data_IF_574338517355
#
_entry.id   IF_574338517355
#
_cell.length_a   1.000
_cell.length_b   1.000
_cell.length_c   1.000
_cell.angle_alpha   90.00
_cell.angle_beta   90.00
_cell.angle_gamma   90.00
#
_symmetry.space_group_name_H-M   'P 1'
#
loop_
_entity.id
_entity.type
_entity.pdbx_description
1 polymer ?
#
# COMPACT_ATOMS: atom_id res chain seq x y z
N UNK A 1 -51.90 35.56 2.50
CA UNK A 1 -50.73 34.82 3.25
C UNK A 1 -49.67 34.24 2.33
N UNK A 2 -48.33 35.06 2.23
CA UNK A 2 -47.26 34.75 1.64
C UNK A 2 -46.65 33.51 2.28
N UNK A 3 -46.18 32.70 1.51
CA UNK A 3 -45.18 31.82 1.26
C UNK A 3 -45.01 30.34 0.79
N UNK A 4 -45.03 30.24 -0.43
CA UNK A 4 -44.50 28.53 -0.58
C UNK A 4 -43.85 28.93 -2.14
N UNK A 5 -43.15 29.59 -2.48
CA UNK A 5 -42.06 28.82 -3.90
C UNK A 5 -40.54 29.96 -3.80
N UNK A 6 -39.41 29.03 -3.66
CA UNK A 6 -38.23 29.59 -3.91
C UNK A 6 -37.23 28.51 -3.38
N UNK A 7 -37.02 27.90 -3.65
CA UNK A 7 -35.27 26.82 -3.42
C UNK A 7 -34.86 26.42 -4.76
N UNK A 8 -34.52 27.77 -5.33
CA UNK A 8 -33.25 27.81 -6.62
C UNK A 8 -32.89 26.99 -6.53
N UNK A 9 -32.99 26.07 -8.01
CA UNK A 9 -31.42 25.25 -8.70
C UNK A 9 -30.15 25.83 -8.24
N UNK A 10 -29.47 25.51 -7.31
CA UNK A 10 -27.78 25.58 -7.17
C UNK A 10 -27.29 24.67 -7.85
N UNK A 11 -27.33 24.44 -8.95
CA UNK A 11 -26.18 23.73 -9.98
C UNK A 11 -24.72 24.50 -9.45
N UNK A 12 -24.28 23.52 -8.56
CA UNK A 12 -23.15 23.72 -7.91
C UNK A 12 -22.07 22.87 -9.72
N UNK A 13 -22.21 23.70 -10.44
CA UNK A 13 -20.93 22.70 -10.97
C UNK A 13 -19.55 23.02 -10.29
N UNK A 14 -19.22 22.20 -9.50
CA UNK A 14 -17.71 21.59 -9.48
C UNK A 14 -17.02 20.77 -10.17
N UNK A 15 -16.23 21.99 -11.14
CA UNK A 15 -15.38 21.38 -11.98
C UNK A 15 -14.41 20.73 -11.09
N UNK A 16 -14.03 18.91 -12.16
CA UNK A 16 -13.58 18.19 -11.94
C UNK A 16 -12.06 18.56 -11.22
N UNK A 17 -11.45 19.38 -11.43
CA UNK A 17 -10.07 20.19 -10.96
C UNK A 17 -9.75 20.48 -9.73
N UNK A 18 -10.68 21.07 -9.04
CA UNK A 18 -10.03 21.46 -7.43
C UNK A 18 -9.78 21.12 -6.66
N UNK A 19 -11.00 19.74 -6.43
CA UNK A 19 -10.91 18.60 -5.51
C UNK A 19 -9.67 17.23 -5.15
N UNK A 20 -9.29 17.30 -6.50
CA UNK A 20 -7.72 16.28 -6.17
C UNK A 20 -6.52 16.56 -5.18
N UNK A 21 -6.92 17.66 -5.26
CA UNK A 21 -5.13 18.85 -4.29
C UNK A 21 -5.82 18.76 -2.79
N UNK A 22 -6.69 18.47 -2.32
CA UNK A 22 -7.04 18.53 -1.04
C UNK A 22 -6.18 17.42 -0.33
N UNK A 23 -5.49 17.93 0.68
CA UNK A 23 -4.60 17.25 1.66
C UNK A 23 -5.93 16.11 2.62
N UNK A 24 -6.27 15.23 2.04
CA UNK A 24 -6.78 13.97 2.56
C UNK A 24 -5.77 13.92 4.13
N UNK A 25 -6.05 14.68 5.25
CA UNK A 25 -5.77 14.01 6.25
C UNK A 25 -6.17 12.55 6.70
N UNK A 26 -5.62 12.01 6.04
CA UNK A 26 -5.49 9.94 6.41
C UNK A 26 -5.32 10.15 8.26
N UNK A 27 -6.40 9.70 9.19
CA UNK A 27 -5.93 9.53 10.12
C UNK A 27 -5.19 8.67 10.27
N UNK A 28 -4.15 9.01 11.09
CA UNK A 28 -2.56 8.26 11.53
C UNK A 28 -3.13 7.37 12.38
N UNK A 29 -3.97 6.65 12.39
CA UNK A 29 -4.62 5.27 13.28
C UNK A 29 -4.87 3.93 12.38
N UNK A 30 -3.48 3.37 12.04
CA UNK A 30 -3.69 2.17 11.17
C UNK A 30 -3.54 0.86 11.97
N UNK A 31 -3.83 1.14 13.11
CA UNK A 31 -3.86 0.81 14.63
C UNK A 31 -2.63 0.09 15.01
N UNK A 32 -2.22 0.21 16.96
CA UNK A 32 -0.73 0.14 17.36
C UNK A 32 -0.52 -1.11 16.75
N UNK A 33 -1.52 -2.28 16.83
CA UNK A 33 -1.31 -3.66 16.41
C UNK A 33 -0.53 -3.72 15.30
N UNK A 34 -0.47 -3.64 14.36
CA UNK A 34 -0.19 -3.17 12.85
C UNK A 34 1.05 -2.55 13.15
N UNK A 35 1.48 -1.50 13.83
CA UNK A 35 2.70 -0.67 13.95
C UNK A 35 3.57 -1.87 14.77
N UNK A 36 2.92 -2.30 16.02
CA UNK A 36 4.01 -3.65 16.34
C UNK A 36 4.14 -5.03 15.64
N UNK A 37 3.03 -5.11 14.45
CA UNK A 37 3.61 -6.58 14.03
C UNK A 37 4.72 -5.63 12.91
N UNK A 38 4.87 -4.68 12.00
CA UNK A 38 5.76 -3.75 11.07
C UNK A 38 7.06 -3.74 11.93
N UNK A 39 7.04 -3.32 13.29
CA UNK A 39 8.00 -2.67 14.11
C UNK A 39 8.93 -4.27 14.34
N UNK A 40 8.42 -4.94 15.10
CA UNK A 40 8.93 -6.25 16.12
C UNK A 40 8.93 -7.14 14.82
N UNK A 41 8.46 -7.52 13.90
CA UNK A 41 8.32 -8.84 13.13
C UNK A 41 8.86 -8.70 11.99
N UNK A 42 9.71 -7.68 11.76
CA UNK A 42 10.19 -7.73 9.92
C UNK A 42 11.28 -7.64 10.10
N UNK A 43 11.85 -9.16 9.44
CA UNK A 43 12.96 -9.17 9.10
C UNK A 43 14.33 -7.87 8.52
N UNK A 44 15.41 -8.16 8.74
CA UNK A 44 16.54 -7.21 8.39
C UNK A 44 16.41 -7.01 6.92
N UNK A 45 15.86 -8.26 5.90
CA UNK A 45 15.50 -8.32 4.75
C UNK A 45 14.59 -7.44 3.65
N UNK A 46 13.48 -6.60 4.76
CA UNK A 46 12.46 -5.92 4.02
C UNK A 46 12.59 -4.68 4.39
N UNK A 47 11.55 -3.67 3.95
CA UNK A 47 11.66 -2.39 4.72
C UNK A 47 10.04 -2.27 5.15
N UNK A 48 10.24 -1.70 6.20
CA UNK A 48 9.14 -1.03 7.16
C UNK A 48 8.25 -0.68 6.63
N UNK A 49 9.06 0.82 5.77
CA UNK A 49 7.82 1.32 4.44
C UNK A 49 7.11 0.70 3.75
N UNK A 50 7.68 -0.55 3.10
CA UNK A 50 6.75 -1.34 2.32
C UNK A 50 5.49 -2.19 2.65
N UNK A 51 5.69 -2.56 4.54
CA UNK A 51 4.68 -2.51 5.25
C UNK A 51 3.90 -1.67 5.05
N UNK A 52 4.27 -0.50 5.35
CA UNK A 52 3.56 1.00 6.32
C UNK A 52 2.23 1.40 4.80
N UNK A 53 3.11 1.06 3.30
CA UNK A 53 2.48 1.78 2.36
C UNK A 53 1.35 0.26 1.93
N UNK A 54 1.22 -0.91 2.85
CA UNK A 54 0.64 -2.01 1.99
C UNK A 54 -0.98 -1.77 1.64
N UNK A 55 -1.12 -0.72 2.38
CA UNK A 55 -2.51 -0.05 1.60
C UNK A 55 -2.73 0.79 1.00
N UNK A 56 -3.02 1.23 -0.12
CA UNK A 56 -2.82 2.34 -1.12
C UNK A 56 -4.06 2.74 -0.79
N UNK A 57 -4.16 4.43 0.44
CA UNK A 57 -5.59 4.52 0.63
C UNK A 57 -6.20 5.35 -0.80
N UNK A 58 -5.29 5.86 -1.25
CA UNK A 58 -5.61 6.72 -2.35
C UNK A 58 -5.89 5.54 -3.46
N UNK A 59 -5.59 5.00 -3.63
CA UNK A 59 -6.52 3.98 -4.83
C UNK A 59 -7.74 3.06 -4.60
N UNK A 60 -7.73 2.92 -2.91
CA UNK A 60 -8.95 2.56 -2.35
C UNK A 60 -9.94 3.82 -2.28
N UNK A 61 -9.65 4.72 -1.86
CA UNK A 61 -10.66 5.98 -2.10
C UNK A 61 -11.68 5.97 -3.61
N UNK A 62 -10.38 5.66 -4.87
CA UNK A 62 -10.74 5.95 -6.16
C UNK A 62 -11.58 4.74 -6.32
N UNK A 63 -11.23 3.60 -6.00
CA UNK A 63 -12.15 2.39 -6.61
C UNK A 63 -13.35 2.16 -6.25
N UNK A 64 -14.06 3.41 -5.52
CA UNK A 64 -15.16 3.51 -4.83
C UNK A 64 -15.98 4.56 -6.46
N UNK A 65 -17.06 3.58 -7.07
CA UNK A 65 -17.46 4.89 -8.41
C UNK A 65 -18.48 5.68 -7.56
N UNK A 66 -18.96 5.38 -6.60
CA UNK A 66 -20.13 6.47 -5.13
C UNK A 66 -18.97 7.64 -5.41
N UNK A 67 -18.34 8.51 -5.97
CA UNK A 67 -18.02 9.47 -4.85
C UNK A 67 -18.63 10.27 -3.79
N UNK A 68 -19.67 10.66 -4.24
CA UNK A 68 -21.25 11.29 -3.11
C UNK A 68 -21.05 10.67 -1.80
N UNK A 69 -21.69 9.14 -2.00
CA UNK A 69 -22.21 8.60 -0.70
C UNK A 69 -20.51 8.15 -0.51
N UNK A 70 -19.28 8.07 -0.99
CA UNK A 70 -18.13 7.73 -0.19
C UNK A 70 -18.06 9.24 0.65
N UNK A 71 -18.29 10.08 -0.10
CA UNK A 71 -17.64 11.19 0.65
C UNK A 71 -18.73 11.54 1.98
N UNK A 72 -19.79 11.18 2.02
CA UNK A 72 -21.03 11.12 2.81
C UNK A 72 -20.98 10.58 4.50
N UNK A 73 -20.22 9.13 3.84
CA UNK A 73 -19.94 8.30 5.06
C UNK A 73 -18.43 8.46 5.39
N UNK A 74 -17.28 9.23 4.82
CA UNK A 74 -16.31 9.66 5.51
C UNK A 74 -16.57 10.55 6.23
N UNK A 75 -17.64 11.53 5.62
CA UNK A 75 -17.30 12.86 6.43
C UNK A 75 -18.44 12.26 7.66
N UNK A 76 -19.81 10.98 7.69
CA UNK A 76 -19.92 10.79 9.32
C UNK A 76 -19.10 10.14 10.20
N UNK A 77 -18.23 9.86 9.87
CA UNK A 77 -17.24 9.22 10.70
C UNK A 77 -16.62 10.60 11.23
N UNK A 78 -16.45 11.97 10.85
CA UNK A 78 -16.06 13.29 11.77
C UNK A 78 -17.12 14.00 12.43
N UNK A 79 -18.33 13.49 12.32
CA UNK A 79 -19.43 14.09 13.22
C UNK A 79 -20.42 12.98 14.03
N UNK A 80 -21.04 13.84 14.54
CA UNK A 80 -22.33 13.56 15.66
C UNK A 80 -23.19 12.99 14.84
N UNK A 81 -23.24 13.09 13.43
CA UNK A 81 -24.43 12.68 12.48
C UNK A 81 -24.55 11.08 12.52
N UNK A 82 -23.30 10.23 12.90
CA UNK A 82 -22.79 8.36 12.83
C UNK A 82 -23.80 7.82 12.95
N UNK A 83 -24.84 7.77 14.02
CA UNK A 83 -26.22 7.09 14.17
C UNK A 83 -27.19 7.16 13.01
N UNK A 84 -27.44 8.30 12.24
CA UNK A 84 -28.20 8.44 10.92
C UNK A 84 -27.74 7.56 9.82
N UNK A 85 -26.98 7.95 9.31
CA UNK A 85 -26.28 7.64 8.15
C UNK A 85 -26.03 5.94 8.33
N UNK A 86 -25.60 5.24 9.57
CA UNK A 86 -25.12 4.20 9.45
C UNK A 86 -26.33 3.39 9.65
N UNK A 87 -27.43 3.72 10.15
CA UNK A 87 -28.95 2.90 10.57
C UNK A 87 -29.20 3.25 8.94
N UNK A 88 -29.19 3.89 7.95
CA UNK A 88 -29.85 4.04 6.69
C UNK A 88 -29.25 2.91 5.99
N UNK A 89 -27.97 2.82 6.03
CA UNK A 89 -26.94 1.79 5.32
C UNK A 89 -27.42 0.41 5.36
N UNK A 90 -28.63 -0.13 6.13
CA UNK A 90 -29.17 -1.39 7.20
C UNK A 90 -30.26 -1.25 5.54
N UNK A 91 -30.77 0.04 5.60
CA UNK A 91 -32.63 -0.38 5.18
C UNK A 91 -31.77 -0.34 3.39
N UNK A 92 -30.67 0.52 3.28
CA UNK A 92 -30.53 0.17 1.90
C UNK A 92 -29.74 -0.88 1.12
N UNK A 93 -29.67 -1.79 2.23
CA UNK A 93 -29.02 -2.84 1.99
C UNK A 93 -30.32 -3.90 2.05
N UNK A 94 -30.86 -3.76 2.76
CA UNK A 94 -32.30 -4.75 2.59
C UNK A 94 -33.10 -3.72 1.03
N UNK A 95 -33.00 -3.07 0.90
CA UNK A 95 -33.93 -2.77 -0.16
C UNK A 95 -32.90 -2.91 -1.48
N UNK A 96 -31.80 -3.04 -1.30
CA UNK A 96 -30.96 -3.61 -3.22
C UNK A 96 -31.44 -5.24 -2.98
N UNK A 97 -30.89 -5.65 -1.72
CA UNK A 97 -30.88 -7.17 -1.62
C UNK A 97 -32.21 -7.60 -2.42
N UNK A 98 -33.71 -7.11 -1.64
CA UNK A 98 -34.94 -7.22 -1.92
C UNK A 98 -35.32 -6.71 -3.76
N UNK A 99 -35.02 -5.81 -4.56
CA UNK A 99 -35.09 -5.48 -5.48
C UNK A 99 -33.97 -6.47 -6.19
N UNK A 100 -33.56 -7.33 -5.54
CA UNK A 100 -31.68 -7.66 -6.63
C UNK A 100 -31.29 -6.85 -7.51
N UNK A 101 -30.81 -6.10 -6.92
CA UNK A 101 -30.05 -4.92 -7.49
C UNK A 101 -27.95 -5.18 -6.51
N UNK A 102 -27.67 -6.40 -7.37
CA UNK A 102 -26.34 -7.22 -6.79
C UNK A 102 -25.23 -6.13 -6.36
N UNK A 103 -25.54 -5.02 -7.60
CA UNK A 103 -24.45 -4.67 -7.97
C UNK A 103 -24.09 -3.87 -7.29
N UNK A 104 -25.45 -2.52 -7.02
CA UNK A 104 -25.58 -1.51 -5.70
C UNK A 104 -25.14 -2.20 -4.44
N UNK A 105 -25.76 -3.51 -4.13
CA UNK A 105 -25.88 -3.98 -2.77
C UNK A 105 -24.08 -4.18 -2.47
N UNK A 106 -23.37 -4.81 -3.94
CA UNK A 106 -21.79 -5.13 -3.94
C UNK A 106 -21.52 -3.73 -3.81
N UNK A 107 -21.20 -2.68 -4.40
CA UNK A 107 -20.70 -1.12 -4.12
C UNK A 107 -20.67 -0.85 -3.20
N UNK A 108 -22.08 -0.83 -1.98
CA UNK A 108 -21.92 -0.28 -0.73
C UNK A 108 -21.47 -0.94 0.52
N UNK A 109 -21.18 -2.56 0.17
CA UNK A 109 -20.35 -2.99 0.95
C UNK A 109 -18.74 -2.64 0.73
N UNK A 110 -18.35 -2.69 -0.59
CA UNK A 110 -17.01 -1.83 -0.89
C UNK A 110 -17.04 -0.40 -0.21
N UNK A 111 -17.62 0.17 -0.63
CA UNK A 111 -17.63 1.22 0.16
C UNK A 111 -18.12 1.70 1.59
N UNK A 112 -18.53 0.75 2.54
CA UNK A 112 -18.24 0.63 3.97
C UNK A 112 -17.07 0.54 4.04
N UNK A 113 -16.14 -1.44 3.38
CA UNK A 113 -15.05 -1.74 3.29
C UNK A 113 -14.06 -0.20 3.60
N UNK A 114 -13.82 0.50 2.30
CA UNK A 114 -13.22 1.53 2.17
C UNK A 114 -13.20 2.02 3.42
N UNK A 115 -14.26 3.22 3.65
CA UNK A 115 -14.37 3.47 5.22
C UNK A 115 -14.30 2.97 6.61
N UNK A 116 -13.96 2.12 6.74
CA UNK A 116 -13.78 1.34 7.59
C UNK A 116 -12.18 0.79 7.77
N UNK A 117 -11.66 0.53 6.50
CA UNK A 117 -10.35 0.91 6.51
C UNK A 117 -9.62 1.84 6.50
N UNK A 118 -10.17 3.14 6.38
CA UNK A 118 -10.14 4.44 6.55
C UNK A 118 -10.05 4.78 8.31
N UNK A 119 -11.01 4.31 8.88
CA UNK A 119 -11.25 4.57 9.77
C UNK A 119 -9.84 3.16 10.85
N UNK A 120 -9.77 2.72 10.15
CA UNK A 120 -8.64 1.41 10.54
C UNK A 120 -9.42 0.40 11.39
N UNK A 121 -10.68 0.19 10.95
CA UNK A 121 -11.37 -1.17 11.76
C UNK A 121 -11.00 -2.48 10.90
N UNK A 122 -9.88 -3.14 10.44
CA UNK A 122 -9.47 -3.81 9.19
C UNK A 122 -10.15 -5.14 9.60
N UNK A 123 -10.96 -5.76 10.41
CA UNK A 123 -11.69 -7.01 10.50
C UNK A 123 -13.14 -6.55 9.97
N UNK A 124 -13.51 -5.54 10.11
CA UNK A 124 -14.91 -5.21 9.88
C UNK A 124 -14.39 -4.71 8.49
N UNK A 125 -14.06 -4.36 7.84
CA UNK A 125 -13.75 -3.92 6.57
C UNK A 125 -12.99 -5.22 5.79
N UNK A 126 -12.31 -6.32 6.14
CA UNK A 126 -12.13 -7.15 5.28
C UNK A 126 -13.54 -8.13 5.80
N UNK A 127 -14.42 -8.06 6.12
CA UNK A 127 -15.94 -9.26 6.08
C UNK A 127 -16.63 -8.12 5.24
N UNK A 128 -16.52 -7.13 5.21
CA UNK A 128 -17.46 -6.06 4.10
C UNK A 128 -16.77 -5.96 2.72
N UNK A 129 -15.21 -5.90 2.38
CA UNK A 129 -14.82 -6.69 1.25
C UNK A 129 -15.49 -7.97 0.79
N UNK A 130 -15.21 -8.95 1.81
CA UNK A 130 -15.51 -10.44 1.21
C UNK A 130 -17.12 -10.56 1.20
N UNK A 131 -17.87 -10.01 2.07
CA UNK A 131 -19.64 -9.64 1.25
C UNK A 131 -19.62 -9.32 -0.61
N UNK A 132 -18.45 -7.93 -0.83
CA UNK A 132 -18.87 -7.64 -1.59
C UNK A 132 -18.15 -8.10 -3.01
N UNK A 133 -17.13 -9.34 -2.50
CA UNK A 133 -16.52 -10.08 -3.09
C UNK A 133 -17.56 -11.14 -3.84
N UNK A 134 -18.28 -11.45 -2.82
CA UNK A 134 -19.41 -12.96 -3.46
C UNK A 134 -20.44 -12.02 -4.17
N UNK A 135 -20.80 -10.91 -4.10
CA UNK A 135 -21.87 -10.59 -4.72
C UNK A 135 -21.21 -10.41 -6.18
N UNK A 136 -20.12 -9.57 -5.76
CA UNK A 136 -19.40 -9.76 -7.64
C UNK A 136 -19.21 -10.73 -8.23
N UNK A 137 -18.68 -11.86 -7.22
CA UNK A 137 -18.47 -13.45 -8.05
C UNK A 137 -19.86 -13.79 -8.34
N UNK A 138 -21.04 -13.73 -7.56
CA UNK A 138 -22.33 -14.50 -8.23
C UNK A 138 -22.58 -13.35 -9.89
N UNK A 139 -22.29 -12.19 -9.70
CA UNK A 139 -22.44 -11.36 -11.04
C UNK A 139 -21.47 -11.55 -12.22
N UNK A 140 -20.52 -12.43 -11.87
CA UNK A 140 -19.23 -12.56 -13.14
C UNK A 140 -18.47 -11.27 -13.15
N UNK A 141 -18.46 -10.56 -12.40
CA UNK A 141 -17.85 -9.17 -12.53
C UNK A 141 -16.50 -9.07 -12.02
N UNK A 142 -15.38 -9.66 -13.30
CA UNK A 142 -13.63 -10.16 -13.31
C UNK A 142 -13.61 -8.90 -13.04
N UNK A 143 -13.59 -7.65 -13.40
CA UNK A 143 -13.02 -6.54 -12.79
C UNK A 143 -12.74 -6.34 -11.59
N UNK A 144 -14.61 -5.91 -10.89
CA UNK A 144 -14.53 -6.12 -9.63
C UNK A 144 -14.08 -7.04 -8.45
N UNK A 145 -14.12 -8.10 -9.24
CA UNK A 145 -13.52 -9.34 -8.19
C UNK A 145 -12.19 -9.50 -8.39
N UNK A 146 -11.64 -8.81 -9.09
CA UNK A 146 -9.84 -8.93 -8.96
C UNK A 146 -9.51 -7.80 -8.27
N UNK A 147 -10.15 -6.30 -8.13
CA UNK A 147 -9.97 -5.28 -7.30
C UNK A 147 -10.20 -5.96 -6.03
N UNK A 148 -11.29 -6.14 -5.74
CA UNK A 148 -11.21 -7.02 -4.29
C UNK A 148 -11.19 -7.41 -3.90
N UNK A 149 -10.23 -8.71 -4.86
CA UNK A 149 -9.48 -9.67 -3.89
C UNK A 149 -8.01 -9.08 -4.23
N UNK A 150 -7.56 -8.01 -4.50
CA UNK A 150 -6.31 -7.31 -4.28
C UNK A 150 -6.47 -6.67 -3.05
N UNK A 151 -7.26 -6.46 -2.39
CA UNK A 151 -7.57 -5.51 -1.23
C UNK A 151 -7.71 -6.33 -0.37
N UNK A 152 -8.47 -7.69 -0.34
CA UNK A 152 -8.31 -8.87 0.65
C UNK A 152 -7.27 -9.57 0.61
N UNK A 153 -6.09 -9.17 -0.28
CA UNK A 153 -5.00 -10.01 -0.12
C UNK A 153 -4.16 -9.25 0.25
N UNK A 154 -4.23 -7.50 0.55
CA UNK A 154 -3.27 -6.56 1.49
C UNK A 154 -3.97 -6.99 3.23
N UNK A 155 -5.20 -6.99 3.34
CA UNK A 155 -6.01 -7.23 4.34
C UNK A 155 -5.17 -8.00 4.98
N UNK A 156 -5.35 -9.16 4.18
CA UNK A 156 -4.87 -10.64 4.85
C UNK A 156 -3.79 -10.66 5.28
N UNK A 157 -2.95 -9.85 4.23
CA UNK A 157 -0.72 -10.13 4.39
C UNK A 157 -0.63 -9.16 5.85
N UNK A 158 -1.82 -8.34 6.38
CA UNK A 158 -1.83 -7.50 7.84
C UNK A 158 -2.22 -8.30 8.42
N UNK A 159 -3.09 -9.33 8.36
CA UNK A 159 -3.63 -10.37 9.56
C UNK A 159 -2.05 -11.41 9.61
N UNK A 160 -1.76 -10.80 8.40
CA UNK A 160 -0.66 -12.44 8.71
C UNK A 160 -1.31 -13.95 8.17
N UNK A 161 -2.41 -13.81 7.77
CA UNK A 161 -2.70 -14.63 6.78
C UNK A 161 -2.02 -14.78 5.42
N UNK A 162 -1.01 -15.81 5.25
CA UNK A 162 -0.41 -15.78 4.56
C UNK A 162 -0.84 -16.41 3.14
N UNK A 163 -1.56 -17.90 3.66
CA UNK A 163 -2.51 -18.69 2.81
C UNK A 163 -4.03 -17.71 2.30
N UNK A 164 -4.80 -17.22 3.24
CA UNK A 164 -5.84 -16.11 2.32
C UNK A 164 -4.81 -15.42 1.22
N UNK A 165 -4.15 -14.56 1.97
CA UNK A 165 -3.46 -13.64 1.11
C UNK A 165 -2.74 -13.80 -1.01
N UNK A 166 -2.27 -15.50 -0.51
CA UNK A 166 -2.06 -16.38 -1.87
C UNK A 166 -3.47 -16.65 -2.44
N UNK A 167 -4.69 -17.13 -1.63
CA UNK A 167 -6.04 -17.15 -2.57
C UNK A 167 -6.42 -16.04 -2.93
N UNK A 168 -6.67 -15.01 -2.66
CA UNK A 168 -6.91 -13.60 -3.08
C UNK A 168 -6.00 -13.04 -3.96
N UNK A 169 -4.93 -13.69 -3.90
CA UNK A 169 -3.97 -12.78 -5.06
C UNK A 169 -4.06 -13.73 -6.09
N UNK A 170 -3.99 -15.07 -6.40
CA UNK A 170 -4.21 -15.99 -7.69
C UNK A 170 -5.69 -15.59 -7.97
N UNK A 171 -6.92 -15.34 -6.94
CA UNK A 171 -8.37 -14.36 -8.08
C UNK A 171 -7.47 -13.04 -8.27
N UNK A 172 -7.06 -11.86 -8.06
CA UNK A 172 -6.73 -11.32 -8.43
C UNK A 172 -5.98 -10.87 -9.80
N UNK A 173 -5.21 -12.38 -10.17
CA UNK A 173 -4.00 -12.45 -11.04
C UNK A 173 -5.00 -12.46 -12.26
N UNK A 174 -6.25 -14.17 -11.99
CA UNK A 174 -7.22 -14.77 -12.89
C UNK A 174 -8.14 -13.44 -13.40
N UNK A 175 -8.58 -12.83 -12.85
CA UNK A 175 -9.36 -11.51 -13.33
C UNK A 175 -8.88 -10.48 -13.79
N UNK A 176 -7.43 -9.92 -13.43
CA UNK A 176 -6.87 -9.17 -14.27
C UNK A 176 -5.89 -10.06 -15.81
N UNK A 177 -5.90 -11.16 -16.07
CA UNK A 177 -5.52 -11.86 -16.83
C UNK A 177 -6.85 -11.78 -17.81
N UNK A 178 -8.23 -12.04 -17.56
CA UNK A 178 -9.57 -12.42 -18.43
C UNK A 178 -9.68 -10.38 -18.89
N UNK A 179 -9.44 -9.49 -18.13
CA UNK A 179 -9.82 -8.43 -18.31
C UNK A 179 -8.51 -7.78 -19.44
N UNK A 180 -7.30 -8.33 -19.55
CA UNK A 180 -6.61 -7.71 -20.39
C UNK A 180 -5.83 -6.74 -19.71
N UNK A 181 -5.95 -6.41 -18.89
CA UNK A 181 -5.37 -5.62 -17.52
C UNK A 181 -3.85 -5.86 -16.77
N UNK A 182 -3.06 -5.40 -18.17
CA UNK A 182 -1.63 -5.77 -18.27
C UNK A 182 -0.65 -5.22 -16.77
N UNK A 183 -1.06 -3.95 -17.15
CA UNK A 183 -0.28 -3.27 -15.74
C UNK A 183 -0.94 -3.83 -14.46
N UNK A 184 -2.13 -3.97 -14.28
CA UNK A 184 -2.34 -4.55 -13.14
C UNK A 184 -2.08 -5.93 -12.54
N UNK A 185 -1.83 -6.82 -13.26
CA UNK A 185 -1.70 -8.18 -13.62
C UNK A 185 -0.24 -8.41 -13.58
N UNK A 186 0.76 -7.30 -14.13
CA UNK A 186 2.10 -7.06 -13.23
C UNK A 186 2.20 -6.90 -12.02
N UNK A 187 1.70 -5.65 -11.46
CA UNK A 187 1.37 -5.52 -9.98
C UNK A 187 1.00 -6.60 -9.13
N UNK A 188 0.31 -7.32 -9.02
CA UNK A 188 -0.69 -8.96 -8.99
C UNK A 188 0.58 -10.39 -8.90
N UNK A 189 1.13 -10.00 -10.44
CA UNK A 189 2.37 -10.92 -10.31
C UNK A 189 3.50 -10.76 -9.18
N UNK A 190 4.13 -9.52 -9.34
CA UNK A 190 5.01 -9.29 -8.35
C UNK A 190 4.90 -9.05 -6.85
N UNK A 191 3.31 -9.10 -6.73
CA UNK A 191 2.46 -9.41 -5.23
C UNK A 191 2.86 -10.63 -4.83
N UNK A 192 2.22 -11.92 -5.66
CA UNK A 192 2.89 -13.18 -5.67
C UNK A 192 3.99 -13.82 -5.69
N UNK A 193 5.31 -13.01 -5.92
CA UNK A 193 6.68 -13.02 -6.07
C UNK A 193 7.25 -12.62 -4.53
N UNK A 194 6.36 -11.84 -4.10
CA UNK A 194 6.54 -11.25 -2.43
C UNK A 194 5.98 -12.46 -1.83
N UNK A 195 5.24 -13.46 -1.99
CA UNK A 195 4.78 -14.36 -0.98
C UNK A 195 5.95 -15.86 -1.26
N UNK A 196 5.99 -16.13 -2.55
CA UNK A 196 6.74 -16.70 -2.79
C UNK A 196 8.41 -16.14 -2.16
N UNK A 197 9.09 -14.87 -1.67
CA UNK A 197 10.27 -14.67 -1.13
C UNK A 197 9.72 -14.70 0.17
N UNK A 198 8.59 -14.86 0.54
CA UNK A 198 8.35 -15.18 2.75
C UNK A 198 8.19 -16.38 2.80
N UNK A 199 7.87 -17.46 1.33
CA UNK A 199 8.21 -18.82 1.38
C UNK A 199 9.25 -19.31 1.17
N UNK A 200 9.91 -18.62 1.12
CA UNK A 200 11.18 -18.95 0.71
C UNK A 200 11.86 -19.83 -0.99
N UNK A 201 10.96 -19.63 -1.09
CA UNK A 201 10.50 -20.13 -2.83
C UNK A 201 11.82 -19.40 -3.71
N UNK A 202 12.96 -18.98 -3.35
CA UNK A 202 13.98 -17.91 -3.72
C UNK A 202 13.89 -18.59 -5.70
N UNK A 203 14.46 -19.48 -6.04
CA UNK A 203 14.46 -19.95 -7.17
C UNK A 203 13.12 -19.42 -8.20
N UNK A 204 12.07 -20.20 -7.67
CA UNK A 204 10.90 -19.85 -8.53
C UNK A 204 10.15 -18.57 -8.64
N UNK A 205 10.60 -17.51 -7.16
CA UNK A 205 10.70 -15.93 -7.56
C UNK A 205 11.30 -15.13 -8.40
N UNK A 206 13.13 -16.18 -8.61
CA UNK A 206 13.75 -15.28 -9.64
C UNK A 206 13.43 -15.94 -11.07
N UNK A 207 12.84 -16.91 -11.29
CA UNK A 207 12.37 -17.52 -12.48
C UNK A 207 11.13 -17.08 -13.20
N UNK A 208 10.03 -16.45 -11.61
CA UNK A 208 9.11 -15.95 -12.54
C UNK A 208 9.47 -14.82 -13.09
N UNK A 209 10.08 -13.87 -12.00
CA UNK A 209 10.46 -12.59 -12.53
C UNK A 209 10.91 -12.29 -14.41
N UNK A 210 12.14 -13.41 -14.25
CA UNK A 210 13.12 -13.16 -15.49
C UNK A 210 11.94 -14.03 -16.56
N UNK A 211 11.45 -14.96 -16.75
CA UNK A 211 10.74 -14.98 -17.88
C UNK A 211 8.90 -15.15 -17.88
N UNK A 212 8.24 -14.18 -17.52
CA UNK A 212 7.17 -13.67 -17.33
C UNK A 212 7.08 -12.04 -17.25
N UNK A 213 7.72 -11.71 -15.87
CA UNK A 213 6.83 -10.53 -15.10
C UNK A 213 7.41 -9.53 -16.15
N UNK A 214 9.16 -9.54 -16.69
CA UNK A 214 10.08 -8.72 -16.95
C UNK A 214 9.57 -8.92 -18.45
N UNK A 215 9.38 -9.88 -18.86
CA UNK A 215 8.69 -10.30 -20.02
C UNK A 215 7.90 -9.33 -20.75
N UNK A 216 6.67 -9.79 -19.82
CA UNK A 216 5.56 -8.58 -20.09
C UNK A 216 5.38 -6.77 -19.85
N UNK A 217 6.93 -6.30 -18.84
CA UNK A 217 7.04 -5.13 -18.87
C UNK A 217 7.91 -4.29 -20.11
N UNK A 218 8.58 -5.52 -20.85
CA UNK A 218 9.37 -4.99 -22.02
C UNK A 218 8.33 -4.78 -23.26
N UNK A 219 7.56 -5.89 -23.50
CA UNK A 219 6.35 -5.92 -24.42
C UNK A 219 5.21 -4.73 -24.44
N UNK A 220 4.94 -4.10 -22.86
CA UNK A 220 3.88 -2.90 -22.78
C UNK A 220 5.36 -1.69 -22.57
N UNK A 221 6.83 -1.82 -22.97
CA UNK A 221 7.60 -0.84 -23.25
C UNK A 221 7.15 0.23 -21.42
N UNK A 222 6.74 -0.61 -20.38
CA UNK A 222 6.65 -0.04 -19.09
C UNK A 222 7.70 -0.09 -18.49
N UNK A 223 8.52 1.62 -18.45
CA UNK A 223 9.89 1.70 -17.62
C UNK A 223 9.44 1.73 -16.06
N UNK A 224 8.29 1.95 -15.57
CA UNK A 224 7.46 1.97 -14.09
C UNK A 224 7.39 0.33 -14.38
N UNK A 225 7.14 -0.74 -15.02
CA UNK A 225 7.05 -1.96 -14.66
C UNK A 225 8.43 -2.52 -14.73
N UNK A 226 9.17 -2.42 -15.71
CA UNK A 226 10.84 -2.59 -15.51
C UNK A 226 11.35 -2.47 -14.48
N UNK A 227 11.53 -0.67 -13.77
CA UNK A 227 12.04 -0.62 -12.57
C UNK A 227 11.78 -1.48 -11.25
N UNK A 228 10.05 -1.91 -10.97
CA UNK A 228 9.54 -2.54 -10.38
C UNK A 228 10.30 -4.11 -10.56
N UNK A 229 10.34 -4.74 -11.75
CA UNK A 229 10.71 -6.02 -11.80
C UNK A 229 12.26 -6.05 -11.10
N UNK A 230 13.14 -5.12 -11.53
CA UNK A 230 14.63 -4.88 -10.97
C UNK A 230 14.93 -4.66 -9.34
N UNK A 231 13.81 -4.28 -8.72
CA UNK A 231 13.54 -3.94 -7.54
C UNK A 231 13.17 -5.20 -6.99
N UNK A 232 12.54 -6.14 -7.56
CA UNK A 232 12.19 -7.30 -6.97
C UNK A 232 13.08 -8.03 -7.05
N UNK A 233 13.88 -8.37 -8.15
CA UNK A 233 15.11 -8.96 -8.07
C UNK A 233 16.20 -8.78 -7.61
N UNK A 234 16.57 -7.76 -7.48
CA UNK A 234 17.60 -7.38 -5.89
C UNK A 234 17.13 -7.88 -5.05
N UNK A 235 15.75 -7.66 -4.63
CA UNK A 235 14.88 -8.19 -3.15
C UNK A 235 15.42 -9.87 -3.39
N UNK A 236 15.42 -10.80 -4.65
CA UNK A 236 15.08 -12.04 -4.67
C UNK A 236 16.96 -12.30 -4.61
N UNK A 237 17.44 -12.11 -4.88
CA UNK A 237 19.03 -11.77 -4.78
C UNK A 237 19.54 -11.63 -3.60
N UNK A 238 19.10 -10.45 -2.70
CA UNK A 238 19.63 -10.35 -1.42
C UNK A 238 19.10 -11.27 -0.51
N UNK A 239 17.77 -12.47 -0.96
CA UNK A 239 17.20 -13.13 -0.09
C UNK A 239 18.38 -14.29 -0.50
N UNK A 240 18.98 -14.96 -1.03
CA UNK A 240 19.62 -15.37 -1.69
C UNK A 240 20.83 -15.36 -1.26
N UNK A 241 21.62 -14.19 -0.19
CA UNK A 241 22.54 -13.66 -0.28
C UNK A 241 23.74 -13.52 -1.41
N UNK A 242 23.26 -13.23 -2.32
CA UNK A 242 23.47 -12.79 -3.62
C UNK A 242 24.04 -11.49 -3.82
N UNK A 243 25.07 -10.53 -2.86
CA UNK A 243 24.63 -9.16 -2.83
C UNK A 243 25.63 -8.36 -3.82
N UNK A 244 26.52 -8.88 -5.08
CA UNK A 244 26.92 -7.98 -5.93
C UNK A 244 25.69 -8.19 -7.08
N UNK A 245 24.64 -9.21 -7.26
CA UNK A 245 23.64 -9.48 -8.56
C UNK A 245 22.65 -8.87 -7.79
N UNK A 246 22.72 -8.49 -6.09
CA UNK A 246 21.50 -7.57 -5.68
C UNK A 246 22.21 -6.14 -6.12
N UNK A 247 23.18 -5.82 -5.50
CA UNK A 247 23.61 -4.66 -5.75
C UNK A 247 23.15 -3.94 -7.19
N UNK A 248 23.60 -4.92 -8.43
CA UNK A 248 23.44 -4.40 -9.87
C UNK A 248 21.58 -4.14 -10.09
N UNK A 249 21.08 -4.95 -9.81
CA UNK A 249 19.27 -5.13 -9.85
C UNK A 249 18.75 -3.08 -9.62
N UNK A 250 19.55 -3.33 -7.99
CA UNK A 250 18.94 -2.11 -7.43
C UNK A 250 19.73 -0.92 -7.60
N UNK A 251 21.00 -0.58 -8.37
CA UNK A 251 21.25 0.65 -9.16
C UNK A 251 20.65 0.38 -10.48
N UNK A 252 20.35 -0.59 -11.22
CA UNK A 252 19.47 -0.31 -12.08
C UNK A 252 18.36 0.04 -12.28
N UNK A 253 17.24 -0.37 -11.23
CA UNK A 253 16.08 0.43 -10.57
C UNK A 253 16.17 1.81 -10.21
N UNK A 254 17.53 2.03 -9.75
CA UNK A 254 17.64 3.74 -9.42
C UNK A 254 17.65 4.36 -10.64
N UNK A 255 18.67 3.96 -11.23
CA UNK A 255 18.94 4.87 -12.98
C UNK A 255 17.62 4.73 -13.44
N UNK A 256 16.77 3.60 -13.42
CA UNK A 256 15.30 3.85 -14.30
C UNK A 256 14.19 4.83 -12.93
N UNK A 257 14.79 4.56 -11.63
CA UNK A 257 13.82 6.30 -11.13
C UNK A 257 14.02 6.79 -10.77
N UNK A 258 15.60 7.30 -11.40
CA UNK A 258 15.98 8.56 -11.63
C UNK A 258 15.26 9.22 -13.05
N UNK A 259 15.29 8.44 -14.00
CA UNK A 259 15.04 8.91 -15.55
C UNK A 259 13.95 8.81 -15.59
N UNK A 260 12.45 8.42 -14.42
CA UNK A 260 11.14 8.52 -14.12
C UNK A 260 10.61 10.02 -13.62
N UNK A 261 11.72 10.52 -12.68
CA UNK A 261 11.56 11.44 -11.52
C UNK A 261 10.76 10.15 -10.63
N UNK A 262 10.63 8.96 -10.30
CA UNK A 262 10.21 8.00 -9.09
C UNK A 262 10.67 8.70 -8.20
N UNK A 263 10.32 9.69 -7.19
CA UNK A 263 11.07 9.68 -5.99
C UNK A 263 10.56 8.77 -4.77
N UNK A 264 10.07 7.89 -4.76
CA UNK A 264 9.92 6.81 -4.00
C UNK A 264 10.54 5.67 -4.34
N UNK A 265 10.70 5.40 -5.48
CA UNK A 265 11.80 4.69 -6.20
C UNK A 265 13.04 4.75 -5.76
N UNK A 266 13.45 5.84 -6.02
CA UNK A 266 15.16 6.63 -6.06
C UNK A 266 15.02 6.01 -4.04
N UNK A 267 14.67 6.40 -3.21
CA UNK A 267 14.63 6.34 -1.96
C UNK A 267 14.58 4.76 -1.41
N UNK A 268 13.90 4.25 -2.13
CA UNK A 268 13.55 2.18 -1.94
C UNK A 268 15.14 2.02 -2.44
N UNK A 269 15.49 2.50 -3.52
CA UNK A 269 16.59 2.12 -4.12
C UNK A 269 18.32 1.94 -3.30
N UNK A 270 17.75 3.03 -3.08
CA UNK A 270 18.90 4.00 -2.30
C UNK A 270 19.30 3.28 -1.02
N UNK A 271 17.93 2.92 -0.39
CA UNK A 271 18.16 2.18 1.09
C UNK A 271 18.54 0.42 0.74
N UNK A 272 17.98 0.08 -0.42
CA UNK A 272 18.64 -1.39 -0.26
C UNK A 272 19.95 -1.18 -1.19
N UNK A 273 20.56 -0.24 -1.74
CA UNK A 273 21.95 -0.45 -1.92
C UNK A 273 22.39 -0.41 -0.56
N UNK A 274 22.14 0.72 0.49
CA UNK A 274 22.63 0.98 1.88
C UNK A 274 23.03 -0.63 2.78
N UNK A 275 21.71 -1.17 2.42
CA UNK A 275 21.77 -2.62 2.91
C UNK A 275 23.03 -3.78 2.61
N UNK A 276 22.77 -3.73 1.13
CA UNK A 276 24.03 -3.87 0.29
C UNK A 276 25.33 -3.90 0.73
N UNK A 277 25.56 -2.41 0.55
CA UNK A 277 26.97 -1.99 1.07
C UNK A 277 27.30 -2.25 2.47
N UNK A 278 26.68 -2.25 3.30
CA UNK A 278 26.58 -2.56 4.27
C UNK A 278 27.01 -4.08 4.93
N UNK A 279 26.35 -5.03 4.28
CA UNK A 279 26.96 -6.52 3.93
C UNK A 279 28.24 -6.84 3.59
N UNK A 280 28.83 -6.29 2.37
CA UNK A 280 30.04 -5.97 1.81
C UNK A 280 30.95 -5.32 2.37
N UNK A 281 30.56 -4.86 4.01
CA UNK A 281 31.37 -3.31 4.48
C UNK A 281 32.26 -2.51 3.77
N UNK A 282 31.23 -2.15 2.65
CA UNK A 282 31.10 -0.69 2.16
C UNK A 282 30.30 0.59 2.76
N UNK A 283 30.80 0.69 4.01
CA UNK A 283 29.89 1.50 5.46
C UNK A 283 29.84 2.79 4.79
N UNK A 284 31.03 3.50 4.33
CA UNK A 284 31.17 5.16 3.71
C UNK A 284 30.45 4.94 3.20
N UNK A 285 30.09 4.07 1.48
CA UNK A 285 29.54 4.12 0.62
C UNK A 285 27.88 4.00 1.02
N UNK A 286 27.81 3.25 1.79
CA UNK A 286 26.30 2.83 2.53
C UNK A 286 25.61 4.21 3.22
N UNK A 287 26.54 4.78 3.97
CA UNK A 287 26.33 6.09 4.47
C UNK A 287 25.92 7.38 3.42
N UNK A 288 26.35 6.93 2.58
CA UNK A 288 26.41 8.07 1.07
C UNK A 288 24.87 7.92 0.66
N UNK A 289 24.81 6.66 0.06
CA UNK A 289 23.20 6.45 0.06
C UNK A 289 22.32 6.86 1.04
N UNK A 290 22.20 6.53 2.52
CA UNK A 290 21.27 7.07 3.58
C UNK A 290 21.30 7.86 3.46
N UNK A 291 22.41 9.29 3.55
CA UNK A 291 22.35 10.43 3.46
C UNK A 291 21.48 11.34 2.19
N UNK A 292 21.72 10.58 1.02
CA UNK A 292 21.02 11.40 -0.21
C UNK A 292 19.65 10.63 -0.30
N UNK A 293 19.51 9.74 0.18
CA UNK A 293 17.74 8.88 0.98
C UNK A 293 16.87 9.96 1.78
N UNK A 294 17.64 10.51 3.04
CA UNK A 294 16.98 11.41 3.68
C UNK A 294 16.78 12.46 3.24
N UNK A 295 17.70 13.22 2.42
CA UNK A 295 17.46 14.43 1.37
C UNK A 295 16.22 14.66 0.64
N UNK A 296 16.21 13.35 0.73
CA UNK A 296 14.86 13.60 -0.30
C UNK A 296 13.95 13.01 -0.10
N UNK A 297 13.54 12.86 1.67
CA UNK A 297 12.29 12.78 2.00
C UNK A 297 11.71 14.35 2.22
N UNK A 298 9.96 13.79 1.99
CA UNK A 298 9.70 14.97 1.62
C UNK A 298 7.56 14.28 2.39
N UNK A 299 6.80 15.05 2.39
CA UNK A 299 5.72 14.86 3.51
C UNK A 299 5.16 13.55 2.31
N UNK A 300 5.47 13.08 1.48
CA UNK A 300 4.93 11.80 0.87
C UNK A 300 5.52 10.93 0.94
N UNK A 301 6.80 10.61 1.52
CA UNK A 301 7.82 9.46 1.66
C UNK A 301 8.21 9.61 2.64
N UNK A 302 7.35 10.27 3.28
CA UNK A 302 8.30 10.52 5.27
C UNK A 302 7.89 8.75 5.58
N UNK A 303 6.90 8.00 5.39
CA UNK A 303 7.03 6.71 5.64
C UNK A 303 8.53 5.53 5.38
N UNK A 304 9.64 5.82 4.71
CA UNK A 304 10.67 5.67 4.99
C UNK A 304 11.79 6.29 5.82
N UNK A 305 11.42 7.06 6.81
CA UNK A 305 12.40 7.90 7.58
C UNK A 305 12.64 6.65 8.62
N UNK A 306 11.78 6.05 9.60
CA UNK A 306 12.19 4.64 9.98
C UNK A 306 13.36 3.77 10.06
N UNK A 307 13.14 3.08 8.16
CA UNK A 307 14.15 2.61 7.52
C UNK A 307 15.60 3.38 7.10
N UNK A 308 15.39 4.79 6.98
CA UNK A 308 16.72 5.49 6.73
C UNK A 308 17.24 5.76 8.42
N UNK A 309 16.65 5.90 9.37
CA UNK A 309 17.30 6.18 10.67
C UNK A 309 18.07 5.02 11.29
N UNK A 310 17.21 4.02 10.87
CA UNK A 310 17.76 2.80 12.00
C UNK A 310 19.16 2.34 11.08
N UNK A 311 18.63 2.31 9.51
CA UNK A 311 20.16 1.41 8.84
C UNK A 311 21.12 2.77 8.79
N UNK A 312 20.96 4.45 9.20
CA UNK A 312 21.77 5.03 9.56
C UNK A 312 22.57 4.93 11.04
N UNK A 313 21.90 4.48 11.86
CA UNK A 313 22.39 3.86 12.93
C UNK A 313 23.12 2.61 12.92
N UNK A 314 22.90 2.13 12.49
CA UNK A 314 23.34 0.62 12.12
C UNK A 314 25.10 1.04 11.04
N UNK A 315 24.88 1.34 10.20
CA UNK A 315 26.28 1.93 9.15
C UNK A 315 27.55 2.63 10.42
N UNK A 316 26.87 3.51 11.35
CA UNK A 316 27.57 4.54 11.81
C UNK A 316 28.45 3.37 13.34
N UNK A 317 27.69 2.62 13.57
CA UNK A 317 27.78 1.44 14.40
C UNK A 317 29.09 0.83 13.70
N UNK A 318 28.73 0.23 12.11
CA UNK A 318 29.89 -0.50 11.79
C UNK A 318 31.72 0.44 11.73
N UNK A 319 30.75 1.53 11.57
CA UNK A 319 32.20 2.60 11.37
C UNK A 319 32.84 2.59 12.54
N UNK A 320 32.47 2.41 13.41
CA UNK A 320 32.89 2.74 14.88
C UNK A 320 32.86 4.33 14.92
N UNK A 321 31.64 5.06 14.76
CA UNK A 321 31.26 6.23 15.59
C UNK A 321 30.10 5.82 16.70
N UNK A 322 30.77 5.86 17.71
CA UNK A 322 29.43 5.65 18.67
C UNK A 322 28.57 6.73 19.10
N UNK A 323 29.13 8.42 18.70
CA UNK A 323 28.42 9.38 18.92
C UNK A 323 26.95 9.48 18.15
N UNK A 324 27.06 9.47 16.78
CA UNK A 324 26.32 9.16 15.49
C UNK A 324 25.74 7.80 16.06
N UNK A 325 26.30 6.75 16.19
CA UNK A 325 25.33 5.40 16.23
C UNK A 325 24.38 5.99 17.54
N UNK A 326 24.46 5.89 18.54
CA UNK A 326 23.87 6.80 19.98
C UNK A 326 22.50 7.75 19.65
N UNK A 327 22.82 8.65 18.99
CA UNK A 327 22.22 9.75 18.37
C UNK A 327 21.43 9.19 17.47
N UNK A 328 21.28 8.39 16.19
CA UNK A 328 20.52 8.09 15.65
C UNK A 328 19.69 6.88 15.80
N UNK A 329 20.15 5.94 16.84
CA UNK A 329 18.97 5.21 17.43
C UNK A 329 18.30 5.97 18.27
N UNK A 330 18.53 7.20 18.97
CA UNK A 330 17.46 7.87 19.88
C UNK A 330 16.57 8.48 19.00
N UNK A 331 16.92 8.76 17.64
CA UNK A 331 15.82 9.80 16.89
C UNK A 331 15.01 8.53 16.20
N UNK A 332 15.78 7.44 15.82
CA UNK A 332 14.76 6.00 15.26
C UNK A 332 13.76 5.36 16.47
N UNK A 333 14.00 5.65 17.81
CA UNK A 333 13.33 5.23 18.96
C UNK A 333 12.20 6.22 19.10
N UNK A 334 12.52 7.31 19.23
CA UNK A 334 11.11 8.32 19.04
C UNK A 334 10.41 8.38 17.88
N UNK A 335 11.05 8.02 16.62
CA UNK A 335 10.09 7.99 15.07
C UNK A 335 9.21 7.01 15.20
N UNK A 336 9.61 5.41 15.95
CA UNK A 336 8.93 4.67 16.45
C UNK A 336 7.81 4.79 17.42
N UNK A 337 7.73 5.34 18.48
CA UNK A 337 7.32 5.34 19.35
C UNK A 337 5.72 6.37 19.00
N UNK A 338 6.38 7.34 17.34
CA UNK A 338 5.42 8.51 17.19
C UNK A 338 4.23 7.56 16.37
N UNK A 339 4.72 6.45 15.42
CA UNK A 339 4.00 5.38 15.04
C UNK A 339 3.23 4.32 15.76
N UNK A 340 3.78 4.05 17.03
CA UNK A 340 3.10 3.06 18.14
C UNK A 340 2.30 3.63 18.92
N UNK A 341 1.88 5.40 19.03
CA UNK A 341 1.10 6.15 19.95
C UNK A 341 0.77 7.35 19.90
N UNK A 342 0.45 7.11 18.76
CA UNK A 342 -0.17 8.63 18.12
C UNK A 342 -2.15 8.55 18.44
N UNK A 343 -2.32 7.59 19.45
CA UNK A 343 -4.17 7.33 20.09
C UNK A 343 -3.90 7.78 21.43
N UNK A 344 -2.99 8.47 21.86
CA UNK A 344 -3.37 9.29 23.13
C UNK A 344 -3.80 10.55 23.51
N UNK A 345 -3.90 11.25 22.15
CA UNK A 345 -4.84 13.06 22.24
C UNK A 345 -5.81 13.29 21.27
N UNK A 346 -6.74 12.44 21.17
CA UNK A 346 -8.36 12.78 21.38
C UNK A 346 -8.91 11.95 22.20
N UNK A 347 -9.33 12.68 23.22
CA UNK A 347 -10.08 12.61 23.85
C UNK A 347 -11.19 13.62 24.23
#
# INVERSE_FOLDING_TARGET
>A
MLRFFLLSILCICITGKSFARGNFVLYNSIQQKFADSIFYKQPDKYLLADGIVLLDTYQLVKSVTDALSLNISVSAISYHQRQHYFNALTQQLDFYAKANLLNHQAGLYKMMAVTETLSGDLNIAYHHFSKALFLYQAQLNHAQVAQTSSYLYQLSLLNGDEKAAADFNDMAIAGYKIMEHDQKLIKALLQQNDLMLRAGHLKHAEQQILTKILLMAYRMNSKQAEMNCYQQLGRVYWHQNKFTEAKWFFVQANILAKKLNHSVGIIRSLLMLAKVKNKIKDYSLALADLKLANNLLNAHNSYFKADILKNMALTYQKLGDQQQYKRYKEIYNKEQDHYVYFNKSIN
#
